data_IF_115232980341
#
_entry.id   IF_115232980341
#
_cell.length_a   1.000
_cell.length_b   1.000
_cell.length_c   1.000
_cell.angle_alpha   90.00
_cell.angle_beta   90.00
_cell.angle_gamma   90.00
#
_symmetry.space_group_name_H-M   'P 1'
#
loop_
_entity.id
_entity.type
_entity.pdbx_description
1 polymer ?
#
# COMPACT_ATOMS: atom_id res chain seq x y z
N UNK A 1 -11.75 -2.69 -4.22
CA UNK A 1 -10.77 -2.06 -3.34
C UNK A 1 -9.37 -2.81 -3.89
N UNK A 2 -8.36 -1.78 -4.23
CA UNK A 2 -6.92 -2.24 -4.77
C UNK A 2 -6.56 -3.64 -4.39
N UNK A 3 -6.57 -4.08 -5.07
CA UNK A 3 -5.82 -5.65 -4.68
C UNK A 3 -4.91 -5.81 -5.44
N UNK A 4 -4.06 -4.68 -6.52
CA UNK A 4 -3.36 -5.14 -7.55
C UNK A 4 -2.67 -3.52 -7.64
N UNK A 5 -1.53 -3.33 -7.50
CA UNK A 5 -0.80 -1.90 -8.45
C UNK A 5 0.81 -2.63 -8.51
N UNK A 6 1.41 -1.33 -8.87
CA UNK A 6 3.02 -1.78 -9.60
C UNK A 6 3.75 -1.02 -9.27
N UNK A 7 4.76 -1.05 -8.97
CA UNK A 7 6.23 -0.13 -9.03
C UNK A 7 7.37 -0.67 -9.77
N UNK A 8 7.61 0.29 -10.68
CA UNK A 8 8.15 0.16 -11.84
C UNK A 8 9.65 0.82 -12.22
N UNK A 9 9.49 1.73 -10.90
CA UNK A 9 10.23 2.69 -11.09
C UNK A 9 11.59 2.51 -10.38
N UNK A 10 12.58 2.82 -10.25
CA UNK A 10 14.29 2.69 -9.73
C UNK A 10 14.00 3.25 -8.21
N UNK A 11 14.57 2.26 -7.38
CA UNK A 11 15.24 2.43 -6.23
C UNK A 11 15.83 3.77 -5.85
N UNK A 12 16.43 4.29 -6.52
CA UNK A 12 16.91 5.50 -6.41
C UNK A 12 16.17 6.71 -5.94
N UNK A 13 14.97 6.93 -7.09
CA UNK A 13 14.10 7.60 -6.54
C UNK A 13 13.12 7.12 -5.49
N UNK A 14 12.81 6.30 -5.20
CA UNK A 14 12.43 5.70 -4.20
C UNK A 14 13.11 6.41 -2.93
N UNK A 15 14.55 6.02 -2.71
CA UNK A 15 15.54 6.62 -1.47
C UNK A 15 15.37 8.01 -1.64
N UNK A 16 15.69 9.11 -2.56
CA UNK A 16 15.27 10.23 -2.53
C UNK A 16 14.30 11.11 -2.45
N UNK A 17 13.01 10.45 -2.76
CA UNK A 17 11.81 10.97 -2.22
C UNK A 17 11.35 10.71 -0.84
N UNK A 18 11.65 9.46 -0.73
CA UNK A 18 11.36 8.88 0.73
C UNK A 18 12.24 9.03 1.85
N UNK A 19 13.55 9.71 1.32
CA UNK A 19 14.44 10.00 1.91
C UNK A 19 15.34 8.79 3.44
N UNK A 20 15.70 7.62 2.31
CA UNK A 20 15.85 6.75 2.92
C UNK A 20 17.34 6.65 2.94
N UNK A 21 17.91 6.39 4.44
CA UNK A 21 18.78 6.31 4.93
C UNK A 21 19.17 4.74 4.57
N UNK A 22 18.85 3.92 5.16
CA UNK A 22 19.26 2.41 4.89
C UNK A 22 18.58 1.68 3.69
N UNK A 23 19.36 1.22 3.11
CA UNK A 23 18.35 0.44 2.14
C UNK A 23 19.11 -1.05 2.07
N UNK A 24 17.77 -1.86 2.55
CA UNK A 24 17.84 -3.07 2.37
C UNK A 24 16.87 -4.71 2.25
N UNK A 25 16.96 -3.77 0.85
CA UNK A 25 16.45 -4.30 -0.60
C UNK A 25 17.43 -5.26 -1.30
N UNK A 26 18.48 -5.33 -1.30
CA UNK A 26 19.17 -5.40 -2.38
C UNK A 26 19.41 -4.55 -4.19
N UNK A 27 19.00 -5.50 -4.97
CA UNK A 27 18.82 -5.19 -6.32
C UNK A 27 16.57 -5.88 -6.15
N UNK A 28 16.26 -4.41 -6.08
CA UNK A 28 14.84 -4.02 -6.23
C UNK A 28 14.57 -3.86 -7.66
N UNK A 29 13.98 -5.62 -8.33
CA UNK A 29 13.96 -5.25 -9.81
C UNK A 29 12.27 -4.92 -9.93
N UNK A 30 12.05 -3.82 -10.98
CA UNK A 30 10.34 -3.75 -11.19
C UNK A 30 9.18 -4.67 -11.23
N UNK A 31 8.50 -4.43 -10.79
CA UNK A 31 7.47 -5.12 -10.11
C UNK A 31 5.80 -4.66 -10.77
N UNK A 32 6.04 -4.76 -12.10
CA UNK A 32 4.83 -4.60 -13.18
C UNK A 32 3.37 -5.06 -12.28
N UNK A 33 3.53 -6.26 -11.07
CA UNK A 33 2.35 -6.72 -10.52
C UNK A 33 2.51 -7.24 -9.56
N UNK A 34 2.23 -6.40 -8.22
CA UNK A 34 2.13 -6.66 -7.10
C UNK A 34 0.98 -7.15 -6.44
N UNK A 35 0.54 -8.28 -6.30
CA UNK A 35 -0.50 -8.92 -5.44
C UNK A 35 -0.61 -9.15 -3.89
N UNK A 36 -2.04 -9.46 -3.29
CA UNK A 36 -2.06 -9.99 -1.87
C UNK A 36 -1.25 -11.12 -1.40
N UNK A 37 -0.87 -11.27 -0.45
CA UNK A 37 0.21 -12.10 0.78
C UNK A 37 1.55 -12.15 -0.03
N UNK A 38 2.20 -11.63 -1.21
CA UNK A 38 2.94 -10.90 -2.09
C UNK A 38 3.98 -10.09 -1.35
N UNK A 39 5.51 -10.06 -1.53
CA UNK A 39 6.41 -9.36 -1.27
C UNK A 39 6.45 -8.15 -2.12
N UNK A 40 6.67 -6.98 -1.09
CA UNK A 40 6.64 -6.04 -1.93
C UNK A 40 8.01 -4.40 -1.17
N UNK A 41 8.40 -3.68 -2.20
CA UNK A 41 9.14 -2.68 -1.49
C UNK A 41 8.31 -1.89 -0.47
N UNK A 42 8.47 -1.36 1.14
CA UNK A 42 7.94 -0.17 1.72
C UNK A 42 9.38 0.24 2.41
N UNK A 43 9.05 1.88 2.78
CA UNK A 43 10.11 2.46 3.39
C UNK A 43 8.98 2.74 5.28
N UNK A 44 9.97 2.43 5.88
CA UNK A 44 9.57 2.43 7.43
C UNK A 44 10.49 2.87 8.13
N UNK A 45 9.88 3.24 8.92
CA UNK A 45 11.25 3.62 9.96
C UNK A 45 12.32 2.95 10.58
N UNK A 46 13.19 3.16 11.09
CA UNK A 46 14.29 2.35 11.36
C UNK A 46 14.42 3.12 12.54
N UNK A 47 15.88 2.25 13.01
CA UNK A 47 16.91 2.71 14.38
C UNK A 47 17.49 4.28 13.68
N UNK A 48 17.95 4.10 12.17
CA UNK A 48 19.09 5.19 12.07
C UNK A 48 18.42 6.24 11.54
N UNK A 49 16.72 5.94 11.33
CA UNK A 49 15.57 6.90 10.38
C UNK A 49 14.95 5.63 9.06
N UNK A 50 14.75 6.96 7.96
CA UNK A 50 14.25 5.56 7.31
C UNK A 50 15.04 4.43 6.79
N UNK A 51 14.24 3.58 6.59
CA UNK A 51 14.56 2.04 5.82
C UNK A 51 13.98 1.68 4.95
N UNK A 52 13.99 1.07 3.65
CA UNK A 52 13.91 0.57 2.44
C UNK A 52 14.14 -0.58 2.70
N UNK A 53 12.75 -1.61 2.91
CA UNK A 53 12.68 -2.97 2.95
C UNK A 53 11.73 -3.53 2.33
N UNK A 54 11.77 -5.21 1.68
CA UNK A 54 10.81 -6.32 1.60
C UNK A 54 10.27 -6.18 2.72
N UNK A 55 8.83 -6.26 2.47
CA UNK A 55 7.62 -6.71 3.53
C UNK A 55 6.38 -7.67 2.34
N UNK A 56 5.72 -8.14 3.57
CA UNK A 56 4.67 -9.46 3.08
C UNK A 56 3.06 -7.92 3.11
N UNK A 57 2.36 -8.22 2.09
CA UNK A 57 1.24 -7.15 1.60
C UNK A 57 -0.16 -8.10 2.26
N UNK A 58 -0.48 -7.68 3.25
CA UNK A 58 -1.59 -8.87 4.25
C UNK A 58 -1.22 -8.32 6.04
N UNK A 59 -1.94 -7.10 6.71
CA UNK A 59 -1.78 -6.78 7.86
C UNK A 59 -2.13 -7.97 8.36
N UNK A 60 -2.11 -8.44 10.09
CA UNK A 60 -3.15 -9.47 10.74
C UNK A 60 -4.32 -8.96 10.49
N UNK A 61 -4.94 -10.49 10.27
CA UNK A 61 -6.66 -11.06 10.12
C UNK A 61 -6.91 -10.17 11.75
N UNK A 62 -8.17 -9.51 12.40
CA UNK A 62 -8.29 -9.04 13.34
C UNK A 62 -9.16 -10.84 13.91
N UNK A 63 -9.21 -11.08 14.88
CA UNK A 63 -9.39 -12.64 15.41
C UNK A 63 -10.31 -13.20 15.10
N UNK A 64 -11.84 -12.23 15.44
CA UNK A 64 -13.22 -12.60 15.47
C UNK A 64 -13.21 -12.99 13.36
N UNK A 65 -12.46 -12.85 12.92
CA UNK A 65 -12.63 -12.74 11.34
C UNK A 65 -11.86 -13.94 10.69
N UNK A 66 -11.09 -14.65 11.87
CA UNK A 66 -10.18 -16.22 11.69
C UNK A 66 -10.71 -17.40 12.02
N UNK A 67 -11.68 -17.18 12.62
CA UNK A 67 -12.67 -18.09 13.35
C UNK A 67 -12.75 -19.18 12.27
N UNK A 68 -12.15 -20.46 12.49
CA UNK A 68 -12.52 -21.70 11.12
C UNK A 68 -11.70 -21.18 9.89
N UNK A 69 -10.78 -20.62 9.77
CA UNK A 69 -9.67 -20.13 9.17
C UNK A 69 -8.37 -21.21 9.47
N UNK A 70 -7.54 -21.77 8.64
CA UNK A 70 -6.63 -22.05 8.81
C UNK A 70 -5.14 -21.61 8.49
N UNK A 71 -5.28 -20.53 7.54
CA UNK A 71 -4.63 -19.39 7.05
C UNK A 71 -4.85 -18.21 7.43
N UNK A 72 -4.05 -16.83 8.21
CA UNK A 72 -4.52 -15.82 7.93
C UNK A 72 -4.34 -15.32 6.47
N UNK A 73 -4.78 -14.57 5.76
CA UNK A 73 -4.71 -13.95 4.67
C UNK A 73 -4.44 -12.59 4.52
N UNK A 74 -4.57 -11.74 5.66
CA UNK A 74 -4.47 -10.87 5.81
C UNK A 74 -5.13 -9.48 5.37
N UNK A 75 -5.26 -8.27 6.03
CA UNK A 75 -6.14 -7.07 5.70
C UNK A 75 -5.07 -6.20 4.69
N UNK A 76 -5.08 -6.30 3.34
CA UNK A 76 -4.41 -5.51 2.75
C UNK A 76 -4.88 -4.11 2.55
N UNK A 77 -6.28 -3.55 2.89
CA UNK A 77 -6.71 -2.49 2.62
C UNK A 77 -7.28 -2.07 3.82
N UNK A 78 -7.43 -1.01 4.98
CA UNK A 78 -7.37 -0.76 6.14
C UNK A 78 -8.57 1.07 5.88
N UNK A 79 -9.62 0.71 5.90
CA UNK A 79 -10.73 1.52 5.79
C UNK A 79 -11.06 2.45 7.35
N UNK A 80 -10.83 1.70 8.50
CA UNK A 80 -10.92 2.61 9.62
C UNK A 80 -10.20 2.24 10.57
N UNK A 81 -9.13 2.77 10.64
CA UNK A 81 -7.40 3.01 10.96
C UNK A 81 -7.80 3.35 12.51
N UNK A 82 -8.80 3.67 13.04
CA UNK A 82 -9.50 4.32 14.66
C UNK A 82 -9.86 2.99 15.40
N UNK A 83 -10.55 2.06 14.57
CA UNK A 83 -10.80 0.73 15.27
C UNK A 83 -9.59 0.32 15.92
N UNK A 84 -10.43 -0.40 17.21
CA UNK A 84 -9.69 -1.19 18.50
C UNK A 84 -8.54 -1.63 17.94
N UNK A 85 -8.73 -2.44 16.92
CA UNK A 85 -7.72 -3.56 16.33
C UNK A 85 -6.05 -3.17 15.75
N UNK A 86 -6.91 -2.11 15.33
CA UNK A 86 -5.58 -1.34 14.54
C UNK A 86 -4.36 -0.14 15.36
N UNK A 87 -5.52 0.40 16.19
CA UNK A 87 -4.79 1.61 17.57
C UNK A 87 -3.35 0.37 17.98
N UNK A 88 -3.08 -0.55 18.18
CA UNK A 88 -1.63 -0.81 18.29
C UNK A 88 -0.51 -0.83 17.44
N UNK A 89 -0.89 -0.23 16.33
CA UNK A 89 -0.47 0.01 15.03
C UNK A 89 -0.38 1.44 14.73
N UNK A 90 -0.95 2.40 15.66
CA UNK A 90 -1.07 3.77 15.15
C UNK A 90 0.13 4.77 15.53
N UNK A 91 1.04 4.13 16.21
CA UNK A 91 2.42 5.06 16.70
C UNK A 91 3.30 5.42 15.33
N UNK A 92 4.12 5.92 15.37
CA UNK A 92 5.10 6.53 14.13
C UNK A 92 6.11 5.03 13.69
N UNK A 93 6.54 4.52 14.57
CA UNK A 93 6.75 3.23 14.48
C UNK A 93 6.27 2.01 13.43
N UNK A 94 5.19 1.87 13.35
CA UNK A 94 4.02 1.44 12.77
C UNK A 94 4.02 2.32 11.08
N UNK A 95 4.23 3.37 10.72
CA UNK A 95 4.09 3.88 9.18
C UNK A 95 5.16 3.71 8.92
N UNK A 96 4.40 3.38 7.11
CA UNK A 96 5.49 3.08 6.35
C UNK A 96 4.54 3.89 5.07
N UNK A 97 5.55 4.32 4.12
CA UNK A 97 5.31 4.37 2.89
C UNK A 97 5.32 3.24 1.56
N UNK A 98 4.71 3.35 1.09
CA UNK A 98 4.17 2.25 0.25
C UNK A 98 4.47 2.58 -1.97
N UNK A 99 5.67 2.78 -1.99
CA UNK A 99 6.15 3.30 -3.36
C UNK A 99 5.01 2.77 -4.61
N UNK A 100 4.42 3.44 -5.21
CA UNK A 100 3.84 2.72 -6.61
C UNK A 100 3.85 3.44 -7.91
N UNK A 101 4.04 2.94 -8.60
CA UNK A 101 3.81 3.82 -9.99
C UNK A 101 2.42 3.63 -10.60
N UNK A 102 1.82 2.73 -11.00
CA UNK A 102 0.37 2.51 -10.81
C UNK A 102 -0.52 1.90 -9.55
N UNK A 103 -1.78 1.66 -9.98
CA UNK A 103 -2.75 1.00 -9.26
C UNK A 103 -3.77 0.33 -10.02
N UNK A 104 -4.50 -0.59 -9.71
CA UNK A 104 -5.69 -1.01 -10.47
C UNK A 104 -7.07 -1.62 -9.73
N UNK A 105 -7.94 -0.93 -10.05
CA UNK A 105 -9.11 -1.13 -9.81
C UNK A 105 -10.20 -2.26 -10.31
N UNK A 106 -11.15 -3.24 -10.00
CA UNK A 106 -12.38 -4.10 -10.78
C UNK A 106 -13.11 -3.26 -11.06
N UNK A 107 -13.29 -3.12 -12.43
CA UNK A 107 -14.49 -2.70 -13.43
C UNK A 107 -15.64 -3.72 -13.57
N UNK A 108 -17.14 -3.88 -12.56
CA UNK A 108 -18.00 -4.95 -13.06
C UNK A 108 -18.48 -4.51 -14.15
N UNK A 109 -18.34 -5.40 -14.55
CA UNK A 109 -19.18 -5.56 -16.52
C UNK A 109 -20.37 -5.90 -16.42
N UNK A 110 -21.50 -5.45 -17.59
CA UNK A 110 -22.74 -5.87 -17.61
C UNK A 110 -23.17 -7.57 -17.22
N UNK A 111 -22.07 -8.16 -17.83
CA UNK A 111 -22.23 -9.67 -18.11
C UNK A 111 -21.46 -10.95 -16.63
N UNK A 112 -21.21 -9.57 -15.64
CA UNK A 112 -20.99 -9.94 -14.38
C UNK A 112 -19.61 -10.55 -14.31
N UNK A 113 -18.99 -10.68 -15.29
CA UNK A 113 -17.26 -10.92 -15.18
C UNK A 113 -16.77 -9.24 -14.54
N UNK A 114 -15.22 -9.08 -14.46
CA UNK A 114 -15.09 -8.30 -14.26
C UNK A 114 -13.12 -7.75 -14.63
N UNK A 115 -12.69 -6.53 -15.05
CA UNK A 115 -11.77 -6.43 -15.59
C UNK A 115 -10.53 -5.48 -15.27
N UNK A 116 -9.90 -5.17 -15.11
CA UNK A 116 -8.77 -4.89 -14.97
C UNK A 116 -8.54 -3.20 -15.22
N UNK A 117 -8.67 -2.00 -14.22
CA UNK A 117 -8.44 -0.90 -15.22
C UNK A 117 -7.42 -0.43 -14.16
N UNK A 118 -5.92 0.23 -14.84
CA UNK A 118 -5.00 0.59 -14.37
C UNK A 118 -5.51 2.91 -13.93
N UNK A 119 -5.05 2.76 -13.39
CA UNK A 119 -4.89 3.95 -13.15
C UNK A 119 -2.97 4.83 -12.73
N UNK A 120 -2.54 5.53 -13.08
CA UNK A 120 -1.47 6.74 -12.77
C UNK A 120 -1.80 7.96 -12.35
N UNK A 121 -0.49 8.33 -11.76
CA UNK A 121 -0.72 10.24 -11.67
C UNK A 121 -0.42 10.82 -12.83
N UNK A 122 -1.19 12.15 -13.31
CA UNK A 122 -1.28 13.02 -14.62
C UNK A 122 -0.15 13.64 -14.50
N UNK A 123 0.94 13.60 -13.88
CA UNK A 123 1.40 15.16 -13.61
C UNK A 123 2.96 14.38 -13.99
N UNK A 124 2.97 13.35 -14.54
CA UNK A 124 5.11 12.97 -14.84
C UNK A 124 5.56 12.84 -13.80
N UNK A 125 5.25 12.41 -12.43
CA UNK A 125 5.99 12.56 -11.64
C UNK A 125 6.17 10.87 -11.78
N UNK A 126 7.58 10.33 -10.95
CA UNK A 126 7.37 8.86 -11.20
C UNK A 126 7.18 7.99 -10.21
N UNK A 127 7.10 8.21 -8.93
CA UNK A 127 6.24 7.48 -8.45
C UNK A 127 5.13 8.49 -7.37
N UNK A 128 4.10 7.74 -6.65
CA UNK A 128 3.51 8.04 -5.43
C UNK A 128 3.83 7.18 -4.28
N UNK A 129 3.01 7.94 -3.13
CA UNK A 129 3.25 6.27 -1.93
C UNK A 129 1.62 6.03 -1.20
N UNK A 130 1.16 4.89 -1.36
CA UNK A 130 0.00 4.50 -0.41
C UNK A 130 0.59 5.06 1.06
N UNK A 131 -0.22 5.56 2.16
CA UNK A 131 -0.17 5.66 3.41
C UNK A 131 -0.16 4.24 4.16
N UNK A 132 0.85 3.76 4.40
CA UNK A 132 0.85 2.40 4.99
C UNK A 132 1.03 2.22 6.48
N UNK A 133 0.61 1.33 6.67
CA UNK A 133 0.95 0.47 8.09
C UNK A 133 2.13 -0.82 8.32
N UNK A 134 2.72 -0.93 9.01
CA UNK A 134 3.29 -2.43 9.20
C UNK A 134 3.21 -2.62 10.65
N UNK A 135 3.44 -4.09 11.14
CA UNK A 135 4.12 -4.88 12.01
C UNK A 135 5.00 -6.11 11.79
N UNK A 136 5.79 -6.40 12.50
CA UNK A 136 5.82 -7.74 12.90
C UNK A 136 4.91 -8.93 13.31
N UNK A 137 5.07 -9.81 12.60
CA UNK A 137 3.70 -11.10 13.07
C UNK A 137 3.62 -12.26 12.68
N UNK A 138 3.56 -12.69 13.72
CA UNK A 138 3.71 -14.72 13.60
C UNK A 138 2.35 -14.93 13.43
N UNK A 139 2.07 -15.72 12.17
CA UNK A 139 1.14 -16.34 11.65
C UNK A 139 0.90 -17.66 10.64
N UNK A 140 0.12 -18.55 10.15
CA UNK A 140 0.42 -19.04 8.83
C UNK A 140 -0.26 -18.42 7.80
N UNK A 141 0.42 -17.80 6.92
CA UNK A 141 0.17 -16.92 5.97
C UNK A 141 -0.12 -18.12 4.62
N UNK A 142 0.02 -19.39 4.70
CA UNK A 142 0.08 -20.46 3.62
C UNK A 142 0.36 -21.70 4.06
N UNK A 143 -0.44 -23.09 4.35
CA UNK A 143 -0.11 -24.14 4.82
C UNK A 143 1.25 -24.52 4.28
N UNK A 144 1.54 -24.70 3.69
CA UNK A 144 2.78 -25.28 3.27
C UNK A 144 4.07 -24.49 4.08
N UNK A 145 4.33 -23.20 4.21
CA UNK A 145 5.18 -23.06 5.06
C UNK A 145 5.09 -22.79 6.47
N UNK A 146 3.90 -23.16 6.61
CA UNK A 146 3.87 -23.32 8.17
C UNK A 146 3.29 -22.01 8.96
N UNK A 147 3.97 -22.10 10.32
CA UNK A 147 3.74 -20.63 10.90
C UNK A 147 5.15 -20.22 10.74
N UNK A 148 4.97 -18.60 10.18
CA UNK A 148 6.37 -17.43 10.19
C UNK A 148 6.27 -16.20 10.71
N UNK A 149 7.52 -15.86 10.88
CA UNK A 149 7.30 -14.53 11.44
C UNK A 149 7.45 -13.44 10.33
N UNK A 150 6.72 -12.72 9.59
CA UNK A 150 7.22 -11.87 8.86
C UNK A 150 7.31 -10.04 9.28
N UNK A 151 7.40 -9.42 8.23
CA UNK A 151 6.98 -8.18 8.64
C UNK A 151 6.00 -7.91 7.45
N UNK A 152 4.93 -7.62 7.94
CA UNK A 152 3.68 -7.30 7.43
C UNK A 152 3.95 -5.89 7.18
N UNK A 153 2.85 -5.54 5.90
CA UNK A 153 2.17 -4.00 5.78
C UNK A 153 0.51 -4.37 5.06
N UNK A 154 -0.06 -3.25 5.45
CA UNK A 154 -0.93 -2.52 4.73
C UNK A 154 -1.44 -1.36 4.37
N UNK A 155 -2.62 -0.72 3.70
CA UNK A 155 -2.13 1.02 3.31
C UNK A 155 -3.51 1.53 3.66
N UNK A 156 -3.73 2.27 4.06
CA UNK A 156 -5.28 3.21 4.08
C UNK A 156 -5.97 3.18 2.78
N UNK A 157 -7.20 2.86 2.86
CA UNK A 157 -8.51 3.72 2.20
C UNK A 157 -9.16 4.53 2.72
N UNK A 158 -9.74 5.57 1.22
CA UNK A 158 -10.54 6.77 1.50
C UNK A 158 -11.39 6.42 0.43
N UNK A 159 -12.39 7.29 0.28
CA UNK A 159 -13.90 7.50 -0.40
C UNK A 159 -12.91 7.79 -1.91
N UNK A 160 -13.58 7.33 -2.78
CA UNK A 160 -12.94 7.51 -4.54
C UNK A 160 -13.39 8.93 -4.91
N UNK A 161 -12.42 9.02 -5.40
CA UNK A 161 -12.34 10.58 -6.40
C UNK A 161 -13.24 10.43 -7.80
N UNK A 162 -13.49 11.38 -8.36
CA UNK A 162 -14.21 11.01 -9.81
C UNK A 162 -13.35 9.70 -10.63
N UNK A 163 -12.39 10.05 -10.69
CA UNK A 163 -11.72 8.90 -11.95
C UNK A 163 -12.19 7.43 -11.28
N UNK A 164 -11.71 7.00 -10.08
CA UNK A 164 -11.95 5.70 -9.48
C UNK A 164 -12.83 5.19 -9.67
N UNK A 165 -14.19 6.64 -9.05
CA UNK A 165 -15.14 6.47 -8.52
C UNK A 165 -16.47 6.15 -9.78
N UNK A 166 -16.04 6.48 -11.08
CA UNK A 166 -16.21 5.83 -12.49
C UNK A 166 -16.42 4.50 -12.22
N UNK A 167 -15.48 3.99 -11.74
CA UNK A 167 -14.85 2.71 -12.13
C UNK A 167 -15.08 1.66 -10.57
N UNK A 168 -15.06 2.24 -9.29
CA UNK A 168 -15.01 1.48 -8.79
C UNK A 168 -15.53 2.30 -7.21
N UNK A 169 -16.74 2.82 -7.18
CA UNK A 169 -17.08 3.48 -6.44
C UNK A 169 -16.76 3.18 -4.63
N UNK A 170 -16.50 1.94 -4.67
CA UNK A 170 -16.76 1.81 -3.15
C UNK A 170 -15.53 2.56 -2.36
N UNK A 171 -14.23 2.69 -3.32
CA UNK A 171 -13.01 2.99 -2.20
C UNK A 171 -12.16 3.33 -3.31
N UNK A 172 -10.74 4.06 -2.81
CA UNK A 172 -9.69 4.10 -3.52
C UNK A 172 -8.40 4.52 -2.32
N UNK A 173 -7.12 3.78 -2.82
CA UNK A 173 -5.67 4.03 -1.64
C UNK A 173 -5.74 5.54 -1.53
N UNK A 174 -5.46 6.24 -0.18
CA UNK A 174 -4.94 6.83 0.09
C UNK A 174 -3.56 7.36 -0.05
N UNK A 175 -3.57 7.98 -1.24
CA UNK A 175 -2.28 8.27 -2.25
C UNK A 175 -1.67 9.34 -1.67
N UNK A 176 -0.36 9.46 -1.29
CA UNK A 176 0.12 10.65 -0.78
C UNK A 176 1.45 11.07 -2.01
N UNK A 177 1.31 12.23 -2.27
CA UNK A 177 2.40 12.74 -3.60
C UNK A 177 3.42 14.02 -3.14
N UNK A 178 2.69 15.00 -2.33
CA UNK A 178 4.02 15.89 -1.99
C UNK A 178 4.14 15.60 -0.63
N UNK A 179 6.21 16.16 -0.79
CA UNK A 179 7.11 15.91 0.13
C UNK A 179 6.45 16.15 1.61
N UNK A 180 5.67 16.83 1.82
CA UNK A 180 5.53 17.42 3.24
C UNK A 180 4.11 16.44 3.62
N UNK A 181 3.56 15.67 2.56
CA UNK A 181 2.59 14.60 3.03
C UNK A 181 3.41 13.28 3.73
N UNK A 182 3.77 13.10 2.42
CA UNK A 182 5.07 11.84 2.85
C UNK A 182 5.50 12.24 4.64
N UNK A 183 6.44 12.94 4.86
CA UNK A 183 6.69 13.61 6.16
C UNK A 183 5.99 13.47 7.58
N UNK A 184 4.69 14.28 6.79
CA UNK A 184 3.68 14.51 8.06
C UNK A 184 3.34 12.91 8.62
N UNK A 185 2.59 11.79 7.44
CA UNK A 185 2.30 10.71 7.62
C UNK A 185 3.46 9.85 8.52
N UNK A 186 4.98 10.68 8.11
CA UNK A 186 5.95 9.64 8.53
C UNK A 186 6.55 10.23 10.13
N UNK A 187 6.20 11.17 10.17
CA UNK A 187 6.69 11.94 11.84
C UNK A 187 5.30 12.56 12.50
N UNK A 188 4.74 12.76 11.88
CA UNK A 188 3.62 13.52 12.97
C UNK A 188 2.32 12.56 13.77
N UNK A 189 1.69 13.26 14.66
CA UNK A 189 1.13 12.33 16.13
C UNK A 189 -0.28 11.83 14.72
N UNK A 190 -0.93 11.02 15.54
CA UNK A 190 -1.95 9.98 14.86
C UNK A 190 -3.23 11.18 14.47
N UNK A 191 -3.27 11.95 15.27
CA UNK A 191 -4.16 12.70 14.88
C UNK A 191 -4.58 13.47 13.35
N UNK A 192 -2.88 14.26 13.64
CA UNK A 192 -2.83 14.66 12.30
C UNK A 192 -1.77 14.02 10.86
N UNK A 193 -1.64 12.99 11.38
CA UNK A 193 -1.43 11.52 10.44
C UNK A 193 -2.65 11.56 9.63
N UNK A 194 -3.95 11.16 10.58
CA UNK A 194 -5.08 10.35 9.90
C UNK A 194 -5.82 11.90 9.30
N UNK A 195 -5.15 13.12 9.35
CA UNK A 195 -6.17 13.79 8.15
C UNK A 195 -5.68 13.85 6.55
N UNK A 196 -4.57 12.51 6.46
CA UNK A 196 -4.32 12.64 5.13
C UNK A 196 -5.27 11.28 4.77
N UNK A 197 -6.19 11.06 5.13
CA UNK A 197 -6.84 9.40 4.96
C UNK A 197 -7.88 10.04 4.20
N UNK A 198 -7.82 10.90 3.16
CA UNK A 198 -9.05 11.80 1.66
C UNK A 198 -8.26 11.04 0.58
N UNK A 199 -8.99 11.48 -0.02
CA UNK A 199 -9.23 11.27 -1.77
C UNK A 199 -8.09 12.38 -2.43
N UNK A 200 -7.46 11.43 -3.15
CA UNK A 200 -6.78 12.46 -4.30
C UNK A 200 -7.55 13.78 -4.79
N UNK A 201 -7.31 14.58 -5.10
CA UNK A 201 -8.18 15.70 -6.03
C UNK A 201 -8.57 14.98 -7.24
N UNK A 202 -10.15 15.62 -7.51
CA UNK A 202 -10.19 15.23 -8.87
C UNK A 202 -9.53 15.42 -9.96
N UNK A 203 -9.09 14.96 -11.28
CA UNK A 203 -8.01 15.51 -12.42
C UNK A 203 -6.55 14.99 -12.01
N UNK A 204 -6.32 14.20 -11.00
CA UNK A 204 -4.37 14.03 -10.70
C UNK A 204 -4.27 12.63 -11.08
N UNK A 205 -5.60 12.16 -11.42
CA UNK A 205 -5.14 10.40 -12.03
C UNK A 205 -5.61 9.93 -13.66
N UNK A 206 -5.08 9.38 -14.36
CA UNK A 206 -5.41 9.11 -15.45
C UNK A 206 -5.59 7.29 -15.96
N UNK A 207 -6.27 6.91 -16.65
CA UNK A 207 -6.60 5.91 -17.18
C UNK A 207 -4.97 5.08 -18.18
N UNK A 208 -4.64 4.27 -17.66
CA UNK A 208 -3.40 3.58 -18.48
C UNK A 208 -3.47 2.25 -18.60
N UNK A 209 -2.55 1.66 -19.62
CA UNK A 209 -2.44 0.27 -19.87
C UNK A 209 -1.68 -0.62 -19.09
N UNK A 210 -2.16 -1.13 -18.83
CA UNK A 210 -1.30 -2.53 -17.42
C UNK A 210 0.34 -2.34 -17.62
N UNK A 211 0.97 -1.96 -16.20
CA UNK A 211 2.47 -1.98 -16.17
C UNK A 211 3.55 -3.20 -17.10
N UNK A 212 4.10 -2.99 -18.07
CA UNK A 212 4.62 -4.50 -18.72
C UNK A 212 6.26 -3.88 -18.61
N UNK A 213 6.92 -5.32 -17.93
CA UNK A 213 8.45 -4.95 -17.93
C UNK A 213 8.73 -4.57 -19.70
N UNK A 214 9.80 -3.74 -19.69
CA UNK A 214 10.56 -3.23 -20.63
C UNK A 214 11.23 -4.21 -21.13
N UNK A 215 11.52 -4.94 -22.23
CA UNK A 215 12.00 -6.02 -22.93
C UNK A 215 13.65 -5.54 -23.15
#
# INVERSE_FOLDING_TARGET
MCNLYAMTSNQKAIREIAMVLDDLTGNLQPLPEIYPNTMAPIVRNGGNGRELVMARWGMPTPPGYLKGHRVDRGVTNIRNPSSTWWKRWEGVQHRCLVPLTAFSEPERLPDGTSRLVWFARNDREPLAFFAGIWCRWTSVRKLADGETTDDLFGFLTTDANLEVGAIHPKAMPVILTQPDELERWMTAPVAEALALQRPLPDGVLYRVQAPALAD
#
